data_IF_552047314394
#
_entry.id   IF_552047314394
#
_cell.length_a   1.000
_cell.length_b   1.000
_cell.length_c   1.000
_cell.angle_alpha   90.00
_cell.angle_beta   90.00
_cell.angle_gamma   90.00
#
_symmetry.space_group_name_H-M   'P 1'
#
loop_
_entity.id
_entity.type
_entity.pdbx_description
1 polymer ?
#
# COMPACT_ATOMS: atom_id res chain seq x y z
N UNK A 1 32.04 -25.17 9.89
CA UNK A 1 30.62 -24.54 11.00
C UNK A 1 29.54 -24.04 10.07
N UNK A 2 28.47 -24.12 10.60
CA UNK A 2 27.23 -23.44 9.74
C UNK A 2 27.17 -21.89 10.59
N UNK A 3 27.24 -20.94 9.72
CA UNK A 3 26.66 -19.84 9.97
C UNK A 3 25.12 -19.83 10.15
N UNK A 4 24.78 -19.31 11.73
CA UNK A 4 23.54 -19.89 12.08
C UNK A 4 22.74 -18.30 11.72
N UNK A 5 21.52 -18.65 11.43
CA UNK A 5 20.84 -17.48 10.67
C UNK A 5 20.01 -16.98 11.52
N UNK A 6 20.22 -15.73 12.05
CA UNK A 6 19.41 -14.82 12.27
C UNK A 6 18.18 -14.62 12.58
N UNK A 7 17.34 -15.57 13.33
CA UNK A 7 16.02 -15.43 13.37
C UNK A 7 15.14 -14.78 14.35
N UNK A 8 14.37 -13.58 13.59
CA UNK A 8 13.43 -12.86 14.27
C UNK A 8 11.90 -13.35 13.97
N UNK A 9 11.17 -13.43 15.39
CA UNK A 9 10.17 -14.11 15.65
C UNK A 9 8.90 -12.69 16.18
N UNK A 10 7.92 -12.67 14.98
CA UNK A 10 6.43 -11.49 15.25
C UNK A 10 5.60 -12.07 15.38
N UNK A 11 4.61 -11.67 16.64
CA UNK A 11 3.32 -12.28 16.92
C UNK A 11 2.74 -10.64 16.65
N UNK A 12 1.02 -10.93 16.20
CA UNK A 12 0.53 -10.03 16.17
C UNK A 12 -0.92 -10.78 16.84
N UNK A 13 -1.69 -10.11 17.89
CA UNK A 13 -2.59 -10.47 19.03
C UNK A 13 -3.57 -8.96 18.96
N UNK A 14 -5.00 -9.44 18.58
CA UNK A 14 -5.92 -8.47 18.91
C UNK A 14 -6.52 -8.03 20.50
N UNK A 15 -5.79 -9.37 20.82
CA UNK A 15 -5.93 -9.60 22.39
C UNK A 15 -5.44 -9.31 23.20
N UNK A 16 -4.54 -8.48 23.94
CA UNK A 16 -3.27 -8.38 25.12
C UNK A 16 -3.88 -8.95 25.81
N UNK A 17 -5.04 -8.18 26.67
CA UNK A 17 -5.63 -9.04 27.74
C UNK A 17 -5.80 -10.28 28.00
N UNK A 18 -5.44 -11.27 27.11
CA UNK A 18 -5.63 -12.78 26.90
C UNK A 18 -3.72 -13.04 27.06
N UNK A 19 -2.99 -12.40 26.91
CA UNK A 19 -1.39 -12.96 26.64
C UNK A 19 -0.89 -13.26 27.54
N UNK A 20 -0.42 -14.56 28.08
CA UNK A 20 0.10 -14.48 29.03
C UNK A 20 1.26 -13.38 29.48
N UNK A 21 1.68 -12.60 30.65
CA UNK A 21 2.38 -12.39 31.35
C UNK A 21 4.10 -12.87 30.88
N UNK A 22 4.61 -14.09 31.03
CA UNK A 22 5.18 -14.58 30.80
C UNK A 22 6.21 -14.32 29.82
N UNK A 23 4.95 -14.30 28.34
CA UNK A 23 5.75 -14.53 27.30
C UNK A 23 6.66 -12.92 27.10
N UNK A 24 5.83 -12.12 27.82
CA UNK A 24 6.39 -10.40 27.66
C UNK A 24 7.38 -10.05 28.64
N UNK A 25 7.90 -11.18 29.27
CA UNK A 25 9.40 -10.72 30.06
C UNK A 25 10.18 -10.69 29.08
N UNK A 26 11.42 -9.98 29.37
CA UNK A 26 12.79 -9.80 29.11
C UNK A 26 13.59 -10.97 28.79
N UNK A 27 13.86 -11.41 27.49
CA UNK A 27 14.54 -12.01 26.46
C UNK A 27 13.27 -13.56 25.79
N UNK A 28 12.40 -12.65 25.66
CA UNK A 28 11.06 -13.34 25.24
C UNK A 28 10.51 -12.53 23.83
N UNK A 29 9.49 -12.22 23.83
CA UNK A 29 8.40 -11.19 23.22
C UNK A 29 8.90 -9.38 24.00
N UNK A 30 10.02 -9.07 24.34
CA UNK A 30 9.88 -7.87 24.81
C UNK A 30 9.38 -6.56 24.40
N UNK A 31 9.63 -6.62 22.98
CA UNK A 31 9.42 -5.74 21.93
C UNK A 31 7.71 -5.20 21.16
N UNK A 32 7.02 -4.60 22.23
CA UNK A 32 5.31 -4.36 21.73
C UNK A 32 4.98 -3.54 21.28
N UNK A 33 4.47 -3.98 20.16
CA UNK A 33 3.94 -2.71 19.05
C UNK A 33 2.44 -2.53 19.23
N UNK A 34 2.07 -1.00 19.71
CA UNK A 34 0.69 -1.02 19.53
C UNK A 34 0.37 -0.35 17.96
N UNK A 35 -0.64 -1.12 17.16
CA UNK A 35 -1.25 -0.74 15.77
C UNK A 35 -2.30 -0.14 15.84
N UNK A 36 -2.80 1.05 15.64
CA UNK A 36 -3.96 1.50 16.33
C UNK A 36 -4.78 1.60 14.64
N UNK A 37 -6.13 2.60 14.44
CA UNK A 37 -6.69 2.87 13.49
C UNK A 37 -5.37 3.71 12.84
N UNK A 38 -5.90 4.16 11.37
CA UNK A 38 -4.92 4.90 10.54
C UNK A 38 -5.82 6.94 11.08
N UNK A 39 -5.02 7.81 11.04
CA UNK A 39 -5.56 8.62 10.99
C UNK A 39 -5.88 9.20 9.82
N UNK A 40 -5.70 10.19 9.21
CA UNK A 40 -6.58 10.79 8.15
C UNK A 40 -5.13 10.94 7.29
N UNK A 41 -3.80 11.31 7.16
CA UNK A 41 -2.68 11.06 6.14
C UNK A 41 -2.41 9.57 6.07
N UNK A 42 -2.83 8.29 7.39
CA UNK A 42 -2.20 7.19 6.88
C UNK A 42 -3.88 6.70 5.57
N UNK A 43 -4.53 6.93 5.96
CA UNK A 43 -5.88 6.56 5.48
C UNK A 43 -5.52 7.16 3.79
N UNK A 44 -5.29 8.06 3.60
CA UNK A 44 -4.39 8.43 2.55
C UNK A 44 -3.47 7.66 1.72
N UNK A 45 -2.40 7.41 2.23
CA UNK A 45 -1.43 6.54 1.93
C UNK A 45 -1.98 5.19 1.82
N UNK A 46 -2.78 4.20 2.40
CA UNK A 46 -3.67 3.02 2.62
C UNK A 46 -3.96 3.29 1.52
N UNK A 47 -4.83 4.19 1.08
CA UNK A 47 -5.53 4.78 -0.25
C UNK A 47 -5.22 4.45 -1.46
N UNK A 48 -3.62 5.45 -1.67
CA UNK A 48 -2.84 5.55 -2.50
C UNK A 48 -1.76 4.10 -2.61
N UNK A 49 -2.07 3.01 -1.49
CA UNK A 49 -1.26 1.98 -1.62
C UNK A 49 -2.43 0.75 -2.75
N UNK A 50 -3.39 0.89 -2.01
CA UNK A 50 -4.44 -0.19 -2.78
C UNK A 50 -4.50 0.11 -4.22
N UNK A 51 -4.55 1.43 -4.32
CA UNK A 51 -4.93 1.82 -5.74
C UNK A 51 -3.67 1.64 -6.69
N UNK A 52 -1.96 1.35 -5.74
CA UNK A 52 -0.67 1.76 -6.49
C UNK A 52 -0.39 2.88 -7.69
N UNK A 53 -1.07 4.27 -6.52
CA UNK A 53 -1.31 5.34 -6.94
C UNK A 53 -2.09 5.57 -8.34
N UNK A 54 -3.05 5.06 -8.59
CA UNK A 54 -4.25 5.42 -9.41
C UNK A 54 -3.85 4.16 -10.60
N UNK A 55 -2.92 3.28 -10.36
CA UNK A 55 -2.79 2.52 -11.53
C UNK A 55 -3.18 1.34 -11.93
N UNK A 56 -3.85 0.61 -10.54
CA UNK A 56 -4.92 -1.06 -10.51
C UNK A 56 -5.57 -0.17 -9.23
N UNK A 57 -6.52 -0.20 -9.62
CA UNK A 57 -7.75 -0.14 -10.19
C UNK A 57 -7.42 1.59 -11.28
N UNK A 58 -7.66 2.07 -12.35
CA UNK A 58 -7.74 3.68 -12.71
C UNK A 58 -8.62 3.83 -12.66
N UNK A 59 -7.86 5.41 -12.10
CA UNK A 59 -9.22 6.16 -11.05
C UNK A 59 -9.55 7.37 -12.36
N UNK A 60 -10.34 7.58 -12.25
CA UNK A 60 -11.18 9.11 -13.50
C UNK A 60 -10.40 10.25 -12.34
N UNK A 61 -10.25 11.07 -13.08
CA UNK A 61 -9.88 12.48 -12.19
C UNK A 61 -10.51 12.66 -11.30
N UNK A 62 -11.87 12.22 -11.48
CA UNK A 62 -13.30 13.10 -10.42
C UNK A 62 -12.64 12.09 -9.00
N UNK A 63 -11.95 11.35 -8.71
CA UNK A 63 -11.68 10.55 -7.48
C UNK A 63 -10.77 11.33 -6.79
N UNK A 64 -11.17 11.92 -6.23
CA UNK A 64 -10.23 12.88 -4.84
C UNK A 64 -9.96 11.76 -4.07
N UNK A 65 -8.79 11.16 -3.84
CA UNK A 65 -8.37 10.34 -2.84
C UNK A 65 -8.23 11.22 -1.48
N UNK A 66 -7.75 12.49 -1.24
CA UNK A 66 -7.39 12.96 -0.39
C UNK A 66 -9.06 13.48 0.33
N UNK A 67 -10.04 14.00 -0.46
CA UNK A 67 -11.70 14.14 0.58
C UNK A 67 -12.29 12.60 0.92
N UNK A 68 -11.33 11.81 -0.02
CA UNK A 68 -12.37 10.36 0.73
C UNK A 68 -11.07 10.24 1.90
N UNK A 69 -10.37 10.28 1.98
CA UNK A 69 -9.50 9.80 3.29
C UNK A 69 -9.70 10.94 4.20
N UNK A 70 -10.60 12.02 4.61
CA UNK A 70 -10.66 13.33 5.10
C UNK A 70 -12.19 12.73 5.52
N UNK A 71 -13.20 12.65 4.84
CA UNK A 71 -14.66 13.17 4.88
C UNK A 71 -15.37 11.57 5.31
N UNK A 72 -15.35 10.80 4.39
CA UNK A 72 -15.71 9.72 3.87
C UNK A 72 -15.14 8.20 4.39
N UNK A 73 -14.19 8.21 4.88
CA UNK A 73 -13.46 6.93 5.57
C UNK A 73 -13.07 7.01 7.11
N UNK A 74 -13.82 7.82 7.64
CA UNK A 74 -13.37 7.99 8.99
C UNK A 74 -14.09 6.57 9.95
N UNK A 75 -13.39 6.17 10.71
CA UNK A 75 -12.98 5.52 11.57
C UNK A 75 -13.05 3.99 10.88
N UNK A 76 -12.73 4.13 9.52
CA UNK A 76 -12.34 2.37 8.85
C UNK A 76 -11.04 2.11 8.89
N UNK A 77 -11.15 0.84 9.46
CA UNK A 77 -9.41 0.26 9.31
C UNK A 77 -9.12 -0.16 8.03
N UNK A 78 -7.69 -0.40 7.94
CA UNK A 78 -7.40 -0.80 6.67
C UNK A 78 -7.45 -2.09 5.32
N UNK A 79 -8.26 -2.63 6.27
CA UNK A 79 -8.99 -3.71 5.21
C UNK A 79 -10.37 -2.91 5.10
N UNK A 80 -10.98 -2.77 5.84
CA UNK A 80 -12.09 -1.47 5.03
C UNK A 80 -12.13 -0.65 3.77
N UNK A 81 -10.84 -0.05 3.80
CA UNK A 81 -10.27 0.68 2.70
C UNK A 81 -10.23 -0.02 1.63
N UNK A 82 -9.83 -1.53 2.05
CA UNK A 82 -8.98 -2.14 0.68
C UNK A 82 -10.17 -2.73 0.24
N UNK A 83 -11.37 -3.33 1.22
CA UNK A 83 -12.91 -3.56 0.24
C UNK A 83 -13.65 -2.70 -0.06
N UNK A 84 -13.31 -1.57 0.29
CA UNK A 84 -14.18 -0.61 -0.49
C UNK A 84 -13.44 -0.15 -2.29
N UNK A 85 -12.14 -0.18 -2.04
CA UNK A 85 -11.80 0.03 -3.59
C UNK A 85 -11.86 -0.98 -4.47
N UNK A 86 -11.78 -2.46 -3.55
CA UNK A 86 -12.39 -3.47 -4.11
C UNK A 86 -13.74 -3.60 -4.98
N UNK A 87 -14.92 -2.97 -4.20
CA UNK A 87 -16.16 -3.51 -4.11
C UNK A 87 -16.30 -2.30 -5.56
N UNK A 88 -15.72 -1.24 -5.31
CA UNK A 88 -15.68 -0.06 -6.08
C UNK A 88 -15.28 -0.62 -7.53
N UNK A 89 -13.78 -0.78 -7.67
CA UNK A 89 -13.41 -1.87 -9.06
C UNK A 89 -14.63 -2.82 -9.39
N UNK A 90 -15.14 -3.98 -8.42
CA UNK A 90 -16.39 -4.51 -9.37
C UNK A 90 -17.80 -3.79 -9.56
N UNK A 91 -18.33 -2.67 -9.21
CA UNK A 91 -18.96 -1.67 -9.36
C UNK A 91 -18.71 -1.50 -10.66
N UNK A 92 -17.39 -0.74 -11.14
CA UNK A 92 -16.91 -0.49 -12.24
C UNK A 92 -16.96 -1.31 -13.26
N UNK A 93 -16.60 -2.34 -13.39
CA UNK A 93 -16.37 -3.52 -13.92
C UNK A 93 -17.40 -4.06 -14.35
N UNK A 94 -18.53 -4.22 -13.41
CA UNK A 94 -20.03 -4.27 -14.18
C UNK A 94 -20.75 -3.50 -14.93
N UNK A 95 -20.46 -2.23 -14.76
CA UNK A 95 -20.56 -1.04 -15.41
C UNK A 95 -20.05 -1.18 -16.98
N UNK A 96 -18.77 -1.33 -16.98
CA UNK A 96 -17.69 -1.60 -18.30
C UNK A 96 -18.64 -2.99 -18.87
N UNK A 97 -19.40 -3.38 -18.67
CA UNK A 97 -19.74 -5.07 -18.85
C UNK A 97 -21.28 -4.93 -19.71
N UNK A 98 -21.62 -3.85 -19.45
CA UNK A 98 -23.27 -3.71 -19.55
C UNK A 98 -23.27 -2.69 -20.86
N UNK A 99 -22.30 -1.75 -20.97
CA UNK A 99 -22.02 -1.28 -22.39
C UNK A 99 -21.06 -2.06 -24.13
N UNK A 100 -21.94 -2.76 -24.34
CA UNK A 100 -21.67 -4.01 -25.47
C UNK A 100 -21.04 -3.65 -26.60
N UNK A 101 -20.91 -2.34 -26.84
CA UNK A 101 -20.23 -1.77 -28.24
C UNK A 101 -19.08 -0.86 -27.80
N UNK A 102 -18.48 -0.71 -26.78
CA UNK A 102 -17.47 0.19 -26.90
C UNK A 102 -16.20 -0.56 -26.45
N UNK A 103 -14.81 0.14 -26.82
CA UNK A 103 -13.80 -0.66 -27.23
C UNK A 103 -13.17 -0.90 -25.57
N UNK A 104 -13.31 -2.04 -24.85
CA UNK A 104 -12.81 -1.89 -23.40
C UNK A 104 -11.59 -1.42 -22.83
N UNK A 105 -11.88 0.18 -22.55
CA UNK A 105 -11.34 0.91 -21.89
C UNK A 105 -11.12 0.36 -20.82
N UNK A 106 -10.55 -0.25 -19.69
CA UNK A 106 -10.73 -1.46 -18.46
C UNK A 106 -10.66 -0.86 -17.67
N UNK A 107 -12.41 -0.47 -16.86
CA UNK A 107 -12.92 -0.62 -15.71
C UNK A 107 -12.55 0.98 -15.02
N UNK A 108 -12.55 2.17 -15.73
CA UNK A 108 -11.71 3.43 -14.69
C UNK A 108 -13.14 3.83 -13.28
N UNK A 109 -12.58 3.25 -12.34
CA UNK A 109 -13.37 3.52 -10.90
C UNK A 109 -13.59 5.20 -11.37
N UNK A 110 -14.78 5.21 -11.70
CA UNK A 110 -15.35 7.17 -10.76
C UNK A 110 -15.91 7.27 -9.16
N UNK A 111 -15.86 8.40 -9.04
CA UNK A 111 -16.96 9.12 -7.55
C UNK A 111 -18.16 8.13 -7.75
N UNK A 112 -18.83 8.64 -8.43
CA UNK A 112 -20.42 7.75 -8.42
C UNK A 112 -20.09 6.24 -8.36
N UNK A 113 -18.98 5.52 -8.53
CA UNK A 113 -19.46 3.83 -8.05
C UNK A 113 -18.62 3.69 -6.88
N UNK A 114 -17.71 4.83 -6.18
CA UNK A 114 -17.38 4.79 -4.99
C UNK A 114 -18.30 5.21 -4.12
N UNK A 115 -19.18 6.15 -4.22
CA UNK A 115 -20.53 6.85 -3.75
C UNK A 115 -21.36 5.57 -3.27
N UNK A 116 -21.58 4.78 -4.77
CA UNK A 116 -22.93 3.74 -4.61
C UNK A 116 -22.13 3.38 -3.42
N UNK A 117 -21.01 2.35 -3.58
CA UNK A 117 -20.47 1.11 -2.27
C UNK A 117 -20.37 1.49 -1.01
N UNK A 118 -20.23 3.24 -0.91
CA UNK A 118 -20.44 3.97 0.41
C UNK A 118 -21.73 3.83 0.99
N UNK A 119 -22.58 3.58 0.18
CA UNK A 119 -23.99 3.45 1.21
C UNK A 119 -24.05 2.09 1.79
N UNK A 120 -23.38 0.94 1.59
CA UNK A 120 -23.71 -0.37 2.21
C UNK A 120 -22.11 -0.23 3.08
N UNK A 121 -21.08 -0.19 2.38
CA UNK A 121 -19.87 -0.71 2.81
C UNK A 121 -19.67 0.84 4.48
N UNK A 122 -19.81 0.10 5.76
CA UNK A 122 -19.41 0.96 6.69
C UNK A 122 -17.84 0.12 7.60
N UNK A 123 -17.77 1.11 8.82
CA UNK A 123 -16.60 0.66 9.23
C UNK A 123 -17.11 -0.89 10.07
N UNK A 124 -15.78 -1.95 9.78
CA UNK A 124 -15.90 -3.12 10.80
C UNK A 124 -15.73 -2.84 12.15
N UNK A 125 -15.16 -1.97 12.81
CA UNK A 125 -14.91 -1.99 13.93
C UNK A 125 -15.79 -1.09 14.79
N UNK A 126 -16.75 -2.06 15.35
CA UNK A 126 -17.74 -1.24 16.49
C UNK A 126 -17.52 -0.43 17.84
N UNK A 127 -18.08 0.40 18.32
CA UNK A 127 -17.67 1.22 19.44
C UNK A 127 -17.11 0.84 20.56
N UNK A 128 -17.63 -0.45 20.68
CA UNK A 128 -16.77 -1.26 22.25
C UNK A 128 -15.11 -1.84 21.84
N UNK A 129 -14.88 -2.26 20.34
CA UNK A 129 -13.58 -2.57 20.33
C UNK A 129 -13.12 -1.37 20.19
N UNK A 130 -13.66 -0.34 19.67
CA UNK A 130 -12.89 0.96 19.55
C UNK A 130 -12.15 1.51 21.35
N UNK A 131 -12.98 1.49 22.59
CA UNK A 131 -12.67 1.92 23.69
C UNK A 131 -11.75 0.75 23.91
N UNK A 132 -11.55 -0.39 23.67
CA UNK A 132 -10.77 -1.75 23.98
C UNK A 132 -9.41 -1.36 23.57
N UNK A 133 -9.33 -0.54 21.97
CA UNK A 133 -8.13 -0.49 21.61
C UNK A 133 -7.17 1.06 22.23
N UNK A 134 -8.36 2.01 22.45
CA UNK A 134 -7.96 3.22 23.69
C UNK A 134 -7.21 2.85 24.88
N UNK A 135 -7.91 1.93 25.59
CA UNK A 135 -7.56 1.10 26.65
C UNK A 135 -6.47 0.23 26.84
N UNK A 136 -6.39 -0.10 25.65
CA UNK A 136 -4.58 -1.46 25.12
C UNK A 136 -3.65 -0.10 24.86
N UNK A 137 -4.21 0.59 23.79
CA UNK A 137 -3.13 2.07 23.61
C UNK A 137 -2.33 3.23 25.19
N UNK A 138 -3.19 3.66 26.06
CA UNK A 138 -2.83 3.65 27.34
C UNK A 138 -2.23 2.96 27.87
N UNK A 139 -2.46 1.55 28.36
CA UNK A 139 -1.45 0.45 29.03
C UNK A 139 0.02 0.55 28.00
N UNK A 140 -0.05 0.20 26.63
CA UNK A 140 1.44 0.23 26.68
C UNK A 140 2.52 1.69 26.21
N UNK A 141 1.32 2.38 26.38
CA UNK A 141 2.32 3.79 26.14
C UNK A 141 3.31 4.06 27.32
N UNK A 142 2.55 3.82 28.68
CA UNK A 142 3.09 3.35 30.12
C UNK A 142 4.34 3.25 30.23
N UNK A 143 4.04 1.92 29.27
CA UNK A 143 5.48 0.83 29.53
C UNK A 143 6.78 1.16 28.81
N UNK A 144 6.51 1.96 27.57
CA UNK A 144 7.44 2.19 26.05
C UNK A 144 8.10 3.01 26.10
N UNK A 145 9.74 2.79 26.57
CA UNK A 145 10.65 4.35 26.41
C UNK A 145 10.60 5.04 25.01
N UNK A 146 10.48 6.32 25.30
CA UNK A 146 10.70 7.00 24.11
C UNK A 146 11.95 7.05 23.35
N UNK A 147 12.83 6.47 23.61
CA UNK A 147 13.81 6.01 23.51
C UNK A 147 13.74 4.89 22.07
N UNK A 148 12.84 4.09 22.47
CA UNK A 148 13.04 2.96 22.19
C UNK A 148 11.66 2.81 20.95
N UNK A 149 10.66 4.04 20.47
CA UNK A 149 10.05 4.32 19.33
C UNK A 149 11.07 5.15 18.47
N UNK A 150 11.73 6.00 18.65
CA UNK A 150 12.87 6.87 18.34
C UNK A 150 14.03 6.39 17.54
N UNK A 151 14.46 5.08 17.91
CA UNK A 151 15.17 4.30 17.29
C UNK A 151 14.71 3.30 16.17
N UNK A 152 13.57 3.09 16.45
CA UNK A 152 12.90 1.86 15.38
C UNK A 152 12.26 3.05 14.61
N UNK A 153 12.00 4.36 14.48
CA UNK A 153 11.42 5.14 13.45
C UNK A 153 12.91 5.13 12.63
N UNK A 154 14.20 5.57 12.78
CA UNK A 154 14.84 5.97 12.27
C UNK A 154 15.71 4.85 11.98
N UNK A 155 15.39 3.57 11.67
CA UNK A 155 15.48 1.94 11.31
C UNK A 155 15.09 1.72 10.31
N UNK A 156 13.36 2.05 10.36
CA UNK A 156 11.92 1.88 9.40
C UNK A 156 12.81 2.64 8.51
N UNK A 157 12.84 4.47 8.48
CA UNK A 157 13.53 5.26 7.90
C UNK A 157 14.35 4.39 6.88
N UNK A 158 15.15 4.21 7.50
CA UNK A 158 16.82 3.68 6.72
C UNK A 158 16.22 2.25 5.84
N UNK A 159 15.61 1.54 6.17
CA UNK A 159 14.77 0.42 5.48
C UNK A 159 14.30 0.52 4.45
N UNK A 160 13.35 1.95 4.57
CA UNK A 160 12.58 2.57 3.02
C UNK A 160 13.34 3.02 2.31
N UNK A 161 14.51 3.83 2.83
CA UNK A 161 15.22 4.89 2.05
C UNK A 161 16.26 3.68 1.17
N UNK A 162 16.62 2.61 1.79
CA UNK A 162 17.77 1.40 1.20
C UNK A 162 16.87 0.57 -0.39
N UNK A 163 15.06 0.43 0.53
CA UNK A 163 14.47 -0.09 -0.56
C UNK A 163 14.24 0.82 -1.98
N UNK A 164 13.91 2.30 -1.70
CA UNK A 164 13.60 2.99 -2.75
C UNK A 164 15.18 2.94 -3.42
N UNK A 165 15.71 3.19 -2.74
CA UNK A 165 17.18 2.91 -3.85
C UNK A 165 17.55 2.23 -4.36
N UNK A 166 17.15 0.40 -4.05
CA UNK A 166 17.13 -0.35 -4.80
C UNK A 166 16.38 -0.27 -6.30
N UNK A 167 14.96 -0.07 -6.11
CA UNK A 167 14.01 0.27 -6.31
C UNK A 167 14.33 1.12 -7.94
N UNK A 168 15.14 2.01 -7.63
CA UNK A 168 15.69 3.00 -8.69
C UNK A 168 16.53 2.68 -9.67
N UNK A 169 17.38 1.62 -8.86
CA UNK A 169 18.70 0.94 -9.16
C UNK A 169 18.05 -0.19 -10.50
N UNK A 170 16.90 -0.99 -10.27
CA UNK A 170 16.47 -1.96 -10.42
C UNK A 170 15.80 -1.17 -11.98
N UNK A 171 15.01 -0.55 -12.09
CA UNK A 171 14.26 0.18 -13.37
C UNK A 171 15.33 0.60 -14.33
N UNK A 172 16.69 1.05 -13.51
CA UNK A 172 17.26 1.54 -14.39
C UNK A 172 18.29 0.70 -15.78
N UNK A 173 18.33 -0.68 -14.65
CA UNK A 173 19.43 -2.23 -15.63
C UNK A 173 18.16 -2.65 -16.25
N UNK A 174 16.54 -2.97 -16.21
CA UNK A 174 15.59 -3.35 -16.78
C UNK A 174 15.58 -2.21 -18.26
N UNK A 175 15.48 -1.28 -17.91
CA UNK A 175 15.51 -0.33 -19.00
C UNK A 175 16.53 -0.53 -20.01
N UNK A 176 17.72 -0.14 -19.53
CA UNK A 176 18.90 -0.53 -19.89
C UNK A 176 18.73 -1.68 -20.94
N UNK A 177 18.88 -2.94 -20.54
CA UNK A 177 19.07 -4.24 -20.99
C UNK A 177 17.88 -4.20 -21.94
N UNK A 178 16.86 -3.81 -21.70
CA UNK A 178 15.44 -3.93 -23.08
C UNK A 178 16.17 -3.26 -23.84
N UNK A 179 16.94 -1.84 -23.80
CA UNK A 179 17.28 -1.09 -24.71
C UNK A 179 18.17 -1.83 -25.43
N UNK A 180 19.12 -2.27 -25.12
CA UNK A 180 20.30 -2.90 -25.56
C UNK A 180 19.48 -4.32 -26.18
N UNK A 181 18.76 -4.94 -25.95
CA UNK A 181 18.49 -6.17 -26.20
C UNK A 181 17.44 -5.49 -27.69
N UNK A 182 16.86 -4.97 -27.70
CA UNK A 182 16.38 -4.17 -29.26
C UNK A 182 17.42 -3.59 -30.16
N UNK A 183 18.65 -2.70 -29.63
CA UNK A 183 19.66 -2.89 -30.55
C UNK A 183 19.79 -3.97 -31.15
N UNK A 184 20.38 -5.00 -30.28
CA UNK A 184 21.04 -6.26 -30.75
C UNK A 184 19.79 -6.86 -31.84
N UNK A 185 18.70 -6.73 -31.27
CA UNK A 185 17.81 -7.50 -32.85
C UNK A 185 17.66 -6.12 -33.60
N UNK A 186 17.73 -5.29 -33.95
CA UNK A 186 17.65 -4.86 -35.00
C UNK A 186 19.19 -4.78 -35.52
N UNK A 187 20.39 -5.29 -35.25
CA UNK A 187 21.17 -5.28 -36.48
C UNK A 187 21.30 -6.70 -36.66
N UNK A 188 20.67 -7.48 -36.44
CA UNK A 188 20.66 -8.86 -36.66
C UNK A 188 19.64 -8.83 -37.77
N UNK A 189 18.53 -8.12 -37.83
CA UNK A 189 17.69 -8.16 -39.00
C UNK A 189 17.64 -7.77 -40.19
N UNK A 190 18.35 -6.77 -40.53
CA UNK A 190 18.65 -5.84 -41.46
C UNK A 190 17.96 -4.42 -42.00
N UNK A 191 17.15 -4.57 -41.38
CA UNK A 191 16.23 -3.72 -41.58
C UNK A 191 16.39 -2.17 -40.56
N UNK A 192 16.69 -1.08 -41.56
CA UNK A 192 16.70 0.02 -40.92
C UNK A 192 14.61 0.46 -40.95
N UNK A 193 13.89 0.07 -39.80
CA UNK A 193 12.97 0.70 -39.43
C UNK A 193 12.38 1.49 -37.82
N UNK A 194 12.28 2.44 -37.82
CA UNK A 194 11.57 2.93 -37.14
C UNK A 194 12.82 3.78 -35.63
N UNK A 195 13.78 2.91 -34.84
CA UNK A 195 14.45 2.67 -34.12
C UNK A 195 15.45 4.20 -34.20
N UNK A 196 15.92 4.49 -35.44
CA UNK A 196 16.73 5.71 -35.93
C UNK A 196 15.69 6.95 -35.58
N UNK A 197 14.49 7.15 -35.83
CA UNK A 197 13.91 8.57 -35.68
C UNK A 197 13.77 8.45 -34.60
N UNK A 198 13.41 7.90 -32.98
CA UNK A 198 13.19 8.40 -31.90
C UNK A 198 14.59 9.00 -30.96
N UNK A 199 15.87 8.73 -31.74
CA UNK A 199 17.40 8.61 -31.04
C UNK A 199 17.59 10.38 -31.91
N UNK A 200 16.94 11.03 -32.67
CA UNK A 200 16.60 12.53 -32.97
C UNK A 200 16.15 13.33 -32.26
N UNK A 201 14.88 12.60 -31.67
CA UNK A 201 13.68 13.38 -30.62
C UNK A 201 14.54 13.57 -29.29
N UNK A 202 15.55 12.94 -28.95
CA UNK A 202 16.38 12.85 -27.53
C UNK A 202 17.26 13.67 -27.60
N UNK A 203 17.83 14.34 -28.88
CA UNK A 203 19.23 15.57 -28.53
C UNK A 203 18.55 16.92 -29.15
N UNK A 204 17.51 17.42 -29.35
CA UNK A 204 17.13 18.91 -29.07
C UNK A 204 16.36 19.00 -27.40
#
# INVERSE_FOLDING_TARGET
MHERKEVFVIGATNRLDRLDEALIRSGRLSNIFYVGLPDAEGRLEILKACTKNGTSPRLAEDVDLDYLAKERTCGFSGADIQNLMMEATKVSANRSRKSINEPLEKGIVTMADVEQVLAYVGPTIGAQSLKNLKRVKQVLEGRTSKATIAWIDADIKGIISRRKGNLQGARSKSKMAVMKKMEKQCKVKGKRTECCRLKRLHRQ
#
